data_IF_006241049087
#
_entry.id   IF_006241049087
#
_cell.length_a   1.000
_cell.length_b   1.000
_cell.length_c   1.000
_cell.angle_alpha   90.00
_cell.angle_beta   90.00
_cell.angle_gamma   90.00
#
_symmetry.space_group_name_H-M   'P 1'
#
loop_
_entity.id
_entity.type
_entity.pdbx_description
1 polymer ?
#
# COMPACT_ATOMS: atom_id res chain seq x y z
N UNK A 1 13.60 -7.10 -14.48
CA UNK A 1 13.52 -6.11 -13.82
C UNK A 1 13.82 -6.79 -12.21
N UNK A 2 15.03 -6.22 -11.60
CA UNK A 2 14.99 -6.77 -9.98
C UNK A 2 14.60 -5.54 -8.90
N UNK A 3 13.25 -5.45 -8.83
CA UNK A 3 12.99 -4.71 -7.22
C UNK A 3 13.77 -4.71 -6.17
N UNK A 4 14.65 -5.76 -5.86
CA UNK A 4 15.24 -5.34 -4.81
C UNK A 4 16.31 -4.35 -4.77
N UNK A 5 17.04 -4.19 -5.98
CA UNK A 5 17.98 -2.79 -6.35
C UNK A 5 17.00 -1.75 -5.93
N UNK A 6 16.35 -1.21 -6.47
CA UNK A 6 15.17 -0.08 -6.38
C UNK A 6 15.02 0.13 -4.55
N UNK A 7 14.72 -1.25 -4.28
CA UNK A 7 13.91 -1.12 -2.82
C UNK A 7 15.27 -0.63 -1.67
N UNK A 8 16.31 -1.17 -2.23
CA UNK A 8 17.64 -1.52 -1.21
C UNK A 8 17.86 0.44 -1.18
N UNK A 9 18.05 0.93 -2.62
CA UNK A 9 18.37 2.47 -2.67
C UNK A 9 17.30 3.18 -1.88
N UNK A 10 16.09 2.95 -2.23
CA UNK A 10 14.64 3.78 -1.92
C UNK A 10 15.18 4.07 -0.13
N UNK A 11 15.85 3.30 0.42
CA UNK A 11 15.86 3.01 1.99
C UNK A 11 16.95 3.57 2.35
N UNK A 12 18.25 3.75 1.82
CA UNK A 12 19.34 4.13 1.82
C UNK A 12 19.53 5.46 3.26
N UNK A 13 18.81 6.62 3.13
CA UNK A 13 18.76 7.35 4.26
C UNK A 13 18.42 7.09 5.54
N UNK A 14 17.70 5.81 5.45
CA UNK A 14 16.76 5.27 7.09
C UNK A 14 17.92 4.38 7.72
N UNK A 15 18.10 4.14 8.95
CA UNK A 15 19.08 3.48 9.45
C UNK A 15 18.16 1.79 9.07
N UNK A 16 19.43 0.88 8.72
CA UNK A 16 19.20 -0.81 8.07
C UNK A 16 19.56 -1.14 9.88
N UNK A 17 18.10 -2.03 10.27
CA UNK A 17 18.22 -2.79 11.66
C UNK A 17 19.04 -4.50 11.06
N UNK A 18 18.21 -5.28 9.90
CA UNK A 18 18.73 -6.56 9.70
C UNK A 18 18.13 -6.65 8.31
N UNK A 19 18.72 -7.35 7.02
CA UNK A 19 18.56 -7.61 5.94
C UNK A 19 18.63 -9.17 5.88
N UNK A 20 17.52 -9.34 5.33
CA UNK A 20 17.24 -11.12 5.37
C UNK A 20 17.19 -11.23 3.66
N UNK A 21 16.63 -12.29 3.07
CA UNK A 21 16.82 -12.46 1.94
C UNK A 21 15.73 -12.25 1.04
N UNK A 22 14.90 -12.00 1.54
CA UNK A 22 13.26 -11.17 0.79
C UNK A 22 12.60 -9.88 1.51
N UNK A 23 13.26 -9.31 2.39
CA UNK A 23 13.42 -8.04 3.37
C UNK A 23 14.37 -7.87 3.68
N UNK A 24 13.45 -5.91 4.10
CA UNK A 24 14.93 -5.24 4.95
C UNK A 24 14.12 -4.36 6.09
N UNK A 25 15.24 -4.71 7.40
CA UNK A 25 13.90 -3.93 8.22
C UNK A 25 14.90 -2.86 8.46
N UNK A 26 14.14 -1.87 8.45
CA UNK A 26 14.63 0.21 8.77
C UNK A 26 13.94 0.77 9.60
N UNK A 27 14.56 1.86 10.33
CA UNK A 27 13.78 2.88 10.91
C UNK A 27 14.17 4.10 10.53
N UNK A 28 13.63 5.24 10.47
CA UNK A 28 14.08 6.17 10.55
C UNK A 28 15.06 6.68 11.35
N UNK A 29 16.20 7.47 10.91
CA UNK A 29 17.63 7.57 11.80
C UNK A 29 17.45 8.33 12.63
N UNK A 30 16.73 9.49 12.87
CA UNK A 30 15.97 10.03 14.09
C UNK A 30 14.66 9.95 14.73
N UNK A 31 14.54 10.79 15.58
CA UNK A 31 13.19 10.85 16.48
C UNK A 31 12.74 9.20 16.52
N UNK A 32 11.39 9.16 17.28
CA UNK A 32 10.62 8.02 17.71
C UNK A 32 10.22 7.84 16.51
N UNK A 33 10.59 6.69 15.64
CA UNK A 33 9.99 5.60 15.02
C UNK A 33 10.35 4.31 15.09
N UNK A 34 8.97 3.56 14.73
CA UNK A 34 9.12 2.13 14.88
C UNK A 34 9.59 1.42 13.66
N UNK A 35 10.22 0.31 13.71
CA UNK A 35 10.66 -0.74 12.97
C UNK A 35 9.63 -0.93 12.00
N UNK A 36 10.21 -1.37 10.81
CA UNK A 36 9.29 -1.72 9.31
C UNK A 36 10.34 -1.92 8.54
N UNK A 37 9.14 -3.46 8.77
CA UNK A 37 9.66 -4.55 7.25
C UNK A 37 9.24 -4.08 5.91
N UNK A 38 10.57 -4.15 5.06
CA UNK A 38 10.23 -3.80 3.28
C UNK A 38 10.10 -5.27 2.88
N UNK A 39 9.34 -5.37 2.12
CA UNK A 39 9.49 -6.26 1.34
C UNK A 39 11.06 -6.26 0.07
N UNK A 40 11.61 -6.79 -0.42
CA UNK A 40 12.79 -7.17 -1.20
C UNK A 40 12.30 -7.56 -2.74
N UNK A 41 11.23 -8.20 -2.16
CA UNK A 41 10.68 -9.01 -3.91
C UNK A 41 9.13 -8.67 -3.90
N UNK A 42 8.53 -9.03 -5.05
CA UNK A 42 7.08 -7.97 -5.61
C UNK A 42 6.17 -8.82 -5.68
N UNK A 43 5.59 -9.51 -4.77
CA UNK A 43 4.47 -10.37 -4.48
C UNK A 43 3.15 -9.85 -4.68
N UNK A 44 1.92 -10.61 -4.72
CA UNK A 44 0.59 -10.19 -5.13
C UNK A 44 0.35 -9.49 -4.25
N UNK A 45 0.67 -9.67 -2.45
CA UNK A 45 0.07 -8.81 -1.61
C UNK A 45 0.54 -7.81 -1.71
N UNK A 46 1.62 -7.22 -1.96
CA UNK A 46 2.29 -5.49 -2.15
C UNK A 46 2.04 -4.92 -3.38
N UNK A 47 1.26 -5.78 -4.75
CA UNK A 47 0.90 -5.50 -6.07
C UNK A 47 -0.54 -5.07 -5.56
N UNK A 48 -1.65 -5.77 -4.97
CA UNK A 48 -2.76 -5.53 -4.46
C UNK A 48 -2.42 -3.51 -3.49
N UNK A 49 -2.01 -4.41 -2.38
CA UNK A 49 -1.75 -2.78 -1.72
C UNK A 49 -1.22 -1.46 -2.42
N UNK A 50 -0.37 -1.56 -3.47
CA UNK A 50 0.15 -0.43 -4.23
C UNK A 50 -1.16 -0.34 -4.95
N UNK A 51 -2.06 -0.87 -5.68
CA UNK A 51 -3.12 -0.26 -6.17
C UNK A 51 -4.17 0.41 -5.41
N UNK A 52 -4.37 -0.33 -4.26
CA UNK A 52 -5.16 0.31 -3.64
C UNK A 52 -4.65 1.88 -3.07
N UNK A 53 -3.51 1.77 -3.05
CA UNK A 53 -2.80 3.41 -2.89
C UNK A 53 -3.10 3.84 -3.59
N UNK A 54 -3.24 3.91 -5.28
CA UNK A 54 -3.29 4.42 -6.53
C UNK A 54 -5.03 4.44 -6.77
N UNK A 55 -5.80 3.87 -5.89
CA UNK A 55 -7.18 4.09 -6.35
C UNK A 55 -7.34 5.10 -4.91
N UNK A 56 -8.05 4.98 -3.56
CA UNK A 56 -7.87 5.56 -2.55
C UNK A 56 -7.08 6.16 -1.51
N UNK A 57 -5.46 5.91 -1.79
CA UNK A 57 -4.46 6.05 -1.31
C UNK A 57 -4.42 8.02 -1.45
N UNK A 58 -3.63 8.36 -0.30
CA UNK A 58 -2.94 9.61 -0.53
C UNK A 58 -1.61 10.10 -0.19
N UNK A 59 -0.61 10.11 -0.92
CA UNK A 59 0.77 10.40 -0.38
C UNK A 59 1.11 11.96 -0.01
N UNK A 60 0.81 12.30 1.23
CA UNK A 60 1.19 13.63 1.84
C UNK A 60 2.85 14.40 1.56
N UNK A 61 2.78 15.05 0.92
CA UNK A 61 3.76 16.07 0.90
C UNK A 61 4.70 16.48 2.34
N UNK A 62 5.68 16.33 2.57
CA UNK A 62 6.66 16.82 3.95
C UNK A 62 6.43 16.06 4.97
N UNK A 63 5.15 15.44 5.08
CA UNK A 63 4.69 14.85 6.25
C UNK A 63 5.41 13.67 6.59
N UNK A 64 5.67 13.07 5.06
CA UNK A 64 6.16 11.35 4.67
C UNK A 64 4.97 10.42 5.31
N UNK A 65 3.49 11.07 5.44
CA UNK A 65 2.36 10.06 5.69
C UNK A 65 1.85 9.82 4.62
N UNK A 66 0.52 8.59 4.91
CA UNK A 66 0.00 7.89 3.57
C UNK A 66 -1.34 7.85 4.07
N UNK A 67 -2.11 8.16 4.12
CA UNK A 67 -3.87 8.10 4.63
C UNK A 67 -4.69 6.65 3.37
N UNK A 68 -5.42 6.43 3.72
CA UNK A 68 -6.46 5.59 2.82
C UNK A 68 -7.40 6.04 2.90
N UNK A 69 -8.63 6.23 2.82
CA UNK A 69 -10.15 6.90 3.40
C UNK A 69 -10.92 6.26 2.25
N UNK A 70 -12.00 5.51 3.37
CA UNK A 70 -13.24 4.78 2.37
C UNK A 70 -14.27 4.25 3.10
N UNK A 71 -15.57 4.35 2.59
CA UNK A 71 -16.05 3.82 3.12
C UNK A 71 -16.58 2.51 3.76
N UNK A 72 -16.21 1.83 2.95
CA UNK A 72 -16.00 0.17 3.09
C UNK A 72 -15.37 -0.24 4.06
N UNK A 73 -15.26 -0.74 5.34
CA UNK A 73 -15.16 -0.84 6.58
C UNK A 73 -14.11 -2.27 6.20
N UNK A 74 -14.42 -3.31 5.99
CA UNK A 74 -14.07 -4.62 5.75
C UNK A 74 -12.72 -4.75 4.69
N UNK A 75 -13.30 -3.96 3.83
CA UNK A 75 -11.87 -3.54 3.13
C UNK A 75 -10.86 -2.83 3.34
N UNK A 76 -11.04 -1.58 4.08
CA UNK A 76 -9.92 -1.05 4.81
C UNK A 76 -9.36 -1.82 6.22
N UNK A 77 -10.20 -2.63 6.74
CA UNK A 77 -9.74 -3.75 7.58
C UNK A 77 -8.69 -4.82 6.63
N UNK A 78 -8.74 -5.41 5.77
CA UNK A 78 -8.29 -6.37 4.95
C UNK A 78 -7.12 -5.70 4.46
N UNK A 79 -6.98 -4.25 4.55
CA UNK A 79 -5.75 -3.51 3.50
C UNK A 79 -5.13 -3.45 4.91
N UNK A 80 -5.11 -3.10 6.56
CA UNK A 80 -4.41 -3.22 7.45
C UNK A 80 -4.02 -4.71 7.44
N UNK A 81 -4.69 -5.76 7.69
CA UNK A 81 -4.16 -6.81 7.33
C UNK A 81 -2.86 -7.27 6.56
N UNK A 82 -3.07 -6.95 5.27
CA UNK A 82 -2.29 -7.18 4.30
C UNK A 82 -0.87 -5.83 5.13
N UNK A 83 -1.04 -4.82 5.75
CA UNK A 83 0.07 -4.33 5.81
C UNK A 83 0.94 -4.63 7.36
N UNK A 84 0.05 -5.52 8.08
CA UNK A 84 0.57 -5.98 8.68
C UNK A 84 1.96 -7.57 8.37
N UNK A 85 0.73 -8.47 7.31
CA UNK A 85 1.93 -9.09 6.41
C UNK A 85 3.09 -8.55 6.09
N UNK A 86 3.07 -7.26 5.36
CA UNK A 86 4.01 -6.75 4.36
C UNK A 86 5.05 -6.20 5.06
N UNK A 87 4.36 -5.12 6.28
CA UNK A 87 5.51 -4.33 6.99
C UNK A 87 5.46 -4.30 8.11
N UNK A 88 5.30 -5.57 9.13
CA UNK A 88 4.87 -5.98 10.58
C UNK A 88 4.46 -4.87 11.44
N UNK A 89 3.35 -4.34 10.44
CA UNK A 89 2.97 -2.90 11.38
C UNK A 89 1.13 -3.12 11.02
N UNK A 90 0.53 -2.36 11.84
CA UNK A 90 -0.81 -2.44 12.15
C UNK A 90 -0.87 -1.32 12.63
N UNK A 91 -2.23 -0.68 11.89
CA UNK A 91 -2.51 1.12 11.19
C UNK A 91 -3.95 1.48 12.45
N UNK A 92 -3.97 2.37 13.00
CA UNK A 92 -5.20 2.49 14.01
C UNK A 92 -6.35 2.94 12.61
N UNK A 93 -7.57 2.29 12.48
CA UNK A 93 -9.01 2.58 11.96
C UNK A 93 -9.17 3.88 12.62
N UNK A 94 -9.88 4.70 11.93
CA UNK A 94 -10.79 6.07 12.38
C UNK A 94 -11.75 6.20 11.71
N UNK A 95 -12.83 6.51 12.54
CA UNK A 95 -14.33 6.85 11.85
C UNK A 95 -14.23 8.25 11.65
N UNK A 96 -14.36 8.70 10.48
CA UNK A 96 -14.29 9.88 9.98
C UNK A 96 -15.47 10.09 9.39
N UNK A 97 -16.20 11.26 10.39
CA UNK A 97 -17.72 11.93 10.58
C UNK A 97 -17.90 13.37 9.33
N UNK A 98 -18.59 13.27 8.25
CA UNK A 98 -18.59 14.60 7.56
C UNK A 98 -19.93 14.75 7.38
N UNK A 99 -20.74 16.36 8.26
CA UNK A 99 -21.80 16.54 7.43
C UNK A 99 -22.36 16.43 6.12
N UNK A 100 -23.26 15.71 6.10
CA UNK A 100 -23.95 15.65 4.45
C UNK A 100 -23.35 14.28 3.56
N UNK A 101 -22.07 13.50 4.21
CA UNK A 101 -21.64 12.91 3.17
C UNK A 101 -22.03 11.24 4.24
N UNK A 102 -21.61 10.21 3.55
CA UNK A 102 -21.72 8.74 4.25
C UNK A 102 -20.18 8.52 4.68
N UNK A 103 -20.75 7.92 5.87
CA UNK A 103 -19.93 7.40 6.77
C UNK A 103 -18.11 6.76 6.36
N UNK A 104 -17.44 7.79 6.50
CA UNK A 104 -15.81 6.95 5.76
C UNK A 104 -15.24 6.54 6.95
N UNK A 105 -14.02 5.32 6.74
CA UNK A 105 -13.24 4.97 7.82
C UNK A 105 -12.10 5.42 7.45
N UNK A 106 -10.43 5.92 8.05
CA UNK A 106 -9.41 6.07 7.19
C UNK A 106 -8.38 5.05 8.58
N UNK A 107 -6.93 5.20 7.48
CA UNK A 107 -5.84 4.85 8.27
C UNK A 107 -4.96 5.65 7.82
N UNK A 108 -4.07 6.07 8.72
CA UNK A 108 -2.74 6.66 8.80
C UNK A 108 -2.15 6.08 8.83
N UNK A 109 -0.99 5.83 7.71
CA UNK A 109 0.30 5.63 7.51
C UNK A 109 1.47 7.04 8.01
N UNK A 110 2.02 6.82 9.51
CA UNK A 110 3.17 7.48 9.65
C UNK A 110 4.82 6.89 9.66
N UNK A 111 4.86 6.45 8.28
CA UNK A 111 6.30 5.48 7.80
C UNK A 111 6.55 5.87 6.80
N UNK A 112 7.99 6.57 6.81
CA UNK A 112 8.98 7.22 6.13
C UNK A 112 9.43 6.00 5.21
N UNK A 113 9.87 5.04 5.74
CA UNK A 113 10.02 3.75 4.62
C UNK A 113 8.82 2.93 4.21
N UNK A 114 7.57 2.66 4.15
CA UNK A 114 6.62 2.70 3.63
C UNK A 114 6.47 3.93 2.34
N UNK A 115 6.42 4.83 3.06
CA UNK A 115 6.23 6.66 1.97
C UNK A 115 7.59 6.27 0.73
N UNK A 116 8.58 6.03 1.17
CA UNK A 116 9.72 5.51 0.13
C UNK A 116 9.35 4.85 -0.97
N UNK A 117 8.75 3.57 -0.06
CA UNK A 117 8.78 2.27 -1.28
C UNK A 117 7.47 2.68 -2.32
N UNK A 118 6.52 3.73 -2.13
CA UNK A 118 5.33 4.43 -2.64
C UNK A 118 6.06 4.86 -3.70
N UNK A 119 6.81 5.91 -3.07
CA UNK A 119 7.39 7.23 -4.05
C UNK A 119 8.58 7.00 -5.24
N UNK A 120 9.15 6.28 -4.14
CA UNK A 120 10.60 6.04 -4.85
C UNK A 120 10.90 4.42 -5.69
N UNK A 121 9.85 3.38 -5.44
CA UNK A 121 9.76 2.27 -6.30
C UNK A 121 8.68 2.46 -7.25
N UNK A 122 7.90 2.49 -6.48
CA UNK A 122 6.65 2.50 -7.64
C UNK A 122 6.18 4.11 -8.32
N UNK A 123 6.56 4.96 -7.67
CA UNK A 123 6.99 6.02 -8.91
C UNK A 123 5.32 6.57 -8.49
N UNK A 124 4.56 6.58 -7.50
CA UNK A 124 3.83 7.04 -7.02
C UNK A 124 3.55 8.49 -6.62
N UNK A 125 2.82 9.47 -7.35
CA UNK A 125 3.45 10.79 -7.26
C UNK A 125 2.40 11.05 -5.97
N UNK A 126 2.81 12.53 -4.53
CA UNK A 126 2.23 12.64 -3.71
C UNK A 126 1.09 13.49 -4.22
N UNK A 127 0.29 14.42 -3.77
CA UNK A 127 -0.72 15.20 -4.09
C UNK A 127 -2.06 14.86 -5.30
N UNK A 128 -2.39 15.49 -5.61
CA UNK A 128 -3.51 15.35 -6.82
C UNK A 128 -2.96 14.56 -7.61
N UNK A 129 -3.38 13.24 -7.95
CA UNK A 129 -2.76 12.01 -8.74
C UNK A 129 -3.93 11.63 -9.92
N UNK A 130 -4.95 12.08 -9.68
CA UNK A 130 -6.07 11.51 -11.16
C UNK A 130 -6.00 11.49 -12.18
N UNK A 131 -4.97 12.36 -12.58
CA UNK A 131 -4.62 13.12 -13.99
C UNK A 131 -3.47 12.56 -14.39
N UNK A 132 -2.53 11.68 -13.28
CA UNK A 132 -0.95 11.61 -13.38
C UNK A 132 -0.72 10.06 -13.47
N UNK A 133 -1.44 9.92 -11.94
CA UNK A 133 -1.05 7.99 -11.97
C UNK A 133 -1.38 7.27 -12.97
N UNK A 134 -0.27 6.42 -13.22
CA UNK A 134 -0.18 5.20 -14.08
C UNK A 134 0.42 3.56 -13.37
N UNK A 135 0.35 3.00 -14.17
CA UNK A 135 0.39 1.32 -13.68
C UNK A 135 2.19 1.30 -13.18
N UNK A 136 2.42 1.52 -12.57
CA UNK A 136 3.95 1.60 -11.98
C UNK A 136 4.80 -0.25 -13.14
N UNK A 137 5.90 0.54 -13.97
CA UNK A 137 6.25 -0.37 -14.30
C UNK A 137 6.66 -1.87 -14.25
N UNK A 138 7.10 -2.24 -12.58
CA UNK A 138 7.80 -2.97 -12.20
C UNK A 138 6.16 -3.83 -12.46
N UNK A 139 5.24 -3.58 -12.35
CA UNK A 139 3.52 -4.21 -12.44
C UNK A 139 3.24 -4.44 -13.44
N UNK A 140 3.28 -3.52 -14.54
CA UNK A 140 3.72 -3.92 -16.03
C UNK A 140 3.91 -4.81 -16.70
N UNK A 141 5.32 -4.74 -15.99
CA UNK A 141 6.21 -5.94 -16.81
C UNK A 141 6.51 -7.36 -15.77
N UNK A 142 5.43 -7.05 -14.71
CA UNK A 142 5.15 -8.56 -13.94
C UNK A 142 4.82 -9.83 -14.37
N UNK A 143 4.98 -11.25 -13.81
CA UNK A 143 3.98 -12.15 -14.39
C UNK A 143 2.32 -12.34 -13.81
N UNK A 144 1.70 -12.73 -14.68
CA UNK A 144 -0.16 -12.64 -14.63
C UNK A 144 -0.52 -12.70 -13.16
N UNK A 145 0.50 -13.18 -12.10
CA UNK A 145 -0.35 -13.24 -10.74
C UNK A 145 -0.31 -12.22 -9.91
N UNK A 146 0.66 -11.36 -10.54
CA UNK A 146 0.92 -9.70 -9.71
C UNK A 146 0.60 -8.74 -10.50
N UNK A 147 -0.06 -8.89 -12.04
CA UNK A 147 -0.81 -8.09 -12.69
C UNK A 147 -2.07 -8.49 -11.73
N UNK A 148 -2.92 -9.55 -11.90
CA UNK A 148 -4.03 -10.29 -11.59
C UNK A 148 -4.45 -9.38 -9.97
N UNK A 149 -3.34 -9.03 -9.39
CA UNK A 149 -3.95 -9.22 -8.03
C UNK A 149 -3.75 -7.30 -7.99
N UNK A 150 -3.49 -6.48 -9.14
CA UNK A 150 -2.60 -5.20 -9.18
C UNK A 150 -4.41 -4.69 -9.61
N UNK A 151 -4.74 -5.60 -10.32
CA UNK A 151 -6.30 -5.83 -11.01
C UNK A 151 -7.35 -5.09 -10.02
N UNK A 152 -6.93 -6.66 -9.34
CA UNK A 152 -8.22 -6.78 -7.94
C UNK A 152 -8.43 -5.95 -7.40
N UNK A 153 -7.17 -4.87 -6.83
CA UNK A 153 -6.51 -3.91 -6.14
C UNK A 153 -7.74 -2.49 -6.17
N UNK A 154 -7.05 -2.23 -7.89
CA UNK A 154 -8.12 -1.28 -8.50
C UNK A 154 -9.46 -1.43 -8.43
N UNK A 155 -9.95 -2.63 -8.77
CA UNK A 155 -11.51 -2.81 -8.96
C UNK A 155 -11.88 -2.96 -6.94
N UNK A 156 -11.26 -3.29 -6.41
CA UNK A 156 -11.57 -2.91 -4.88
C UNK A 156 -11.49 -1.43 -4.37
N UNK A 157 -10.84 -0.47 -5.24
CA UNK A 157 -10.77 0.78 -5.05
C UNK A 157 -12.12 1.39 -5.81
N UNK A 158 -12.05 1.19 -7.29
CA UNK A 158 -12.32 2.15 -8.45
C UNK A 158 -13.40 1.41 -8.52
N UNK A 159 -13.91 0.08 -8.33
CA UNK A 159 -14.95 -0.34 -9.32
C UNK A 159 -16.67 -0.71 -8.56
N UNK A 160 -16.93 0.67 -9.16
CA UNK A 160 -18.42 1.07 -8.82
C UNK A 160 -19.37 -0.14 -8.66
N UNK A 161 -19.71 -0.06 -7.19
CA UNK A 161 -21.21 -0.35 -6.60
C UNK A 161 -21.98 -1.66 -7.52
N UNK A 162 -21.76 -1.99 -8.01
CA UNK A 162 -22.91 -3.22 -8.96
C UNK A 162 -22.62 -4.06 -8.46
N UNK A 163 -21.02 -5.09 -8.07
CA UNK A 163 -20.64 -5.98 -7.30
C UNK A 163 -20.51 -6.04 -6.06
N UNK A 164 -21.00 -7.38 -5.31
CA UNK A 164 -21.32 -7.01 -3.52
C UNK A 164 -19.99 -7.31 -3.43
N UNK A 165 -19.58 -6.55 -2.43
CA UNK A 165 -18.25 -6.43 -1.83
C UNK A 165 -17.41 -7.74 -1.36
N UNK A 166 -18.78 -8.42 -1.11
CA UNK A 166 -17.98 -10.20 -0.90
C UNK A 166 -17.08 -10.80 -1.51
N UNK A 167 -17.87 -10.28 -2.87
CA UNK A 167 -16.91 -11.09 -4.01
C UNK A 167 -15.56 -10.61 -4.33
N UNK A 168 -14.97 -9.51 -4.18
CA UNK A 168 -13.75 -9.41 -4.22
C UNK A 168 -12.91 -10.14 -3.29
N UNK A 169 -13.39 -10.01 -1.64
CA UNK A 169 -12.61 -10.38 -0.96
C UNK A 169 -12.95 -12.09 -0.71
N UNK A 170 -13.50 -12.72 -1.03
CA UNK A 170 -13.44 -13.65 -1.98
C UNK A 170 -12.58 -14.13 -3.19
N UNK A 171 -12.28 -13.47 -3.78
CA UNK A 171 -11.48 -13.40 -5.07
C UNK A 171 -10.33 -13.02 -4.76
N UNK A 172 -10.17 -12.46 -4.10
CA UNK A 172 -8.68 -12.03 -2.94
C UNK A 172 -8.08 -13.54 -2.47
N UNK A 173 -9.18 -14.37 -1.70
CA UNK A 173 -9.15 -15.44 -1.12
C UNK A 173 -8.90 -16.64 -2.42
N UNK A 174 -9.38 -16.81 -3.14
CA UNK A 174 -9.08 -17.38 -3.88
C UNK A 174 -8.01 -17.41 -5.35
N UNK A 175 -7.20 -15.76 -4.90
CA UNK A 175 -5.90 -15.57 -5.71
C UNK A 175 -5.08 -15.86 -4.29
N UNK A 176 -4.98 -16.37 -3.53
CA UNK A 176 -4.40 -16.20 -2.28
C UNK A 176 -3.50 -15.19 -1.60
N UNK A 177 -3.91 -14.47 -1.44
CA UNK A 177 -3.96 -13.00 -1.01
C UNK A 177 -4.36 -12.81 0.61
N UNK A 178 -4.61 -14.36 1.00
CA UNK A 178 -5.13 -14.40 2.74
C UNK A 178 -4.28 -14.08 3.44
#
# INVERSE_FOLDING_TARGET
MNIKKEVLKSQESLKKINIERSSIIVKAKFGPSKETKIPLDLEQKLSFFVACIIGDGHLKKGKYQISIELSNLVLLNYINKICLGLFDRSFNVRQIKRNGRKQTYAIYIDSKAIYFLLNKVFEIPFGKKSDIVVVPKLIFNSNKKIKSAFLLGIMATEGGRRKRVLDYLLLAEICGLD
#
